data_IF_227514419302
#
_entry.id   IF_227514419302
#
_cell.length_a   1.000
_cell.length_b   1.000
_cell.length_c   1.000
_cell.angle_alpha   90.00
_cell.angle_beta   90.00
_cell.angle_gamma   90.00
#
_symmetry.space_group_name_H-M   'P 1'
#
loop_
_entity.id
_entity.type
_entity.pdbx_description
1 polymer ?
#
# COMPACT_ATOMS: atom_id res chain seq x y z
N UNK A 1 -18.78 50.31 11.73
CA UNK A 1 -18.96 49.26 13.20
C UNK A 1 -19.21 48.02 12.88
N UNK A 2 -17.73 47.37 12.52
CA UNK A 2 -17.84 45.60 12.51
C UNK A 2 -17.78 44.96 13.94
N UNK A 3 -19.13 44.80 13.94
CA UNK A 3 -19.56 43.44 14.91
C UNK A 3 -18.24 42.24 14.87
N UNK A 4 -17.72 42.22 15.35
CA UNK A 4 -16.95 40.72 15.57
C UNK A 4 -17.77 40.01 16.38
N UNK A 5 -18.04 38.71 15.72
CA UNK A 5 -18.51 37.51 16.14
C UNK A 5 -17.62 37.21 16.78
N UNK A 6 -17.81 37.14 18.42
CA UNK A 6 -16.34 35.88 19.47
C UNK A 6 -16.68 34.87 19.12
N UNK A 7 -15.50 34.01 18.74
CA UNK A 7 -15.16 32.71 18.19
C UNK A 7 -15.82 32.03 19.36
N UNK A 8 -16.76 30.93 19.24
CA UNK A 8 -17.59 29.33 20.13
C UNK A 8 -16.68 29.16 21.51
N UNK A 9 -16.85 28.99 22.34
CA UNK A 9 -16.02 28.25 23.40
C UNK A 9 -15.36 26.60 23.02
N UNK A 10 -14.00 26.81 22.79
CA UNK A 10 -13.42 25.63 22.93
C UNK A 10 -14.11 24.53 23.81
N UNK A 11 -15.44 23.92 23.35
CA UNK A 11 -15.52 22.96 24.54
C UNK A 11 -14.25 21.93 24.24
N UNK A 12 -13.92 21.88 25.38
CA UNK A 12 -12.82 20.68 26.12
C UNK A 12 -13.21 19.77 25.88
N UNK A 13 -13.09 18.59 24.98
CA UNK A 13 -13.41 17.06 25.40
C UNK A 13 -12.94 16.83 26.77
N UNK A 14 -14.42 16.68 27.62
CA UNK A 14 -13.94 16.27 28.55
C UNK A 14 -13.12 13.95 28.17
N UNK A 15 -11.92 13.61 28.98
CA UNK A 15 -12.10 12.44 28.97
C UNK A 15 -13.03 12.15 28.92
N UNK A 16 -12.95 10.84 28.08
CA UNK A 16 -14.53 9.72 27.75
C UNK A 16 -14.16 8.83 28.99
N UNK A 17 -14.82 9.06 29.81
CA UNK A 17 -14.75 7.64 30.97
C UNK A 17 -15.20 6.25 30.29
N UNK A 18 -14.84 5.59 30.90
CA UNK A 18 -14.89 3.95 31.05
C UNK A 18 -16.50 4.01 30.46
N UNK A 19 -17.27 4.55 31.29
CA UNK A 19 -18.28 4.28 31.46
C UNK A 19 -19.56 4.42 29.96
N UNK A 20 -18.86 5.83 29.63
CA UNK A 20 -19.74 6.31 28.04
C UNK A 20 -19.18 5.33 27.04
N UNK A 21 -18.24 4.71 27.23
CA UNK A 21 -17.72 3.52 26.24
C UNK A 21 -18.95 2.48 26.47
N UNK A 22 -19.23 1.90 27.49
CA UNK A 22 -20.50 1.07 27.87
C UNK A 22 -21.84 0.95 27.30
N UNK A 23 -22.04 2.75 27.99
CA UNK A 23 -23.42 3.02 26.99
C UNK A 23 -23.52 2.89 25.75
N UNK A 24 -22.16 3.05 25.01
CA UNK A 24 -22.93 2.49 23.34
C UNK A 24 -22.29 1.30 23.26
N UNK A 25 -22.07 0.41 23.63
CA UNK A 25 -21.42 -0.85 23.64
C UNK A 25 -22.36 -1.64 22.46
N UNK A 26 -23.52 -1.91 22.87
CA UNK A 26 -24.25 -2.56 22.60
C UNK A 26 -24.95 -1.81 21.03
N UNK A 27 -24.76 -0.79 20.93
CA UNK A 27 -25.10 0.04 19.69
C UNK A 27 -24.38 -0.37 18.49
N UNK A 28 -23.20 -0.22 18.45
CA UNK A 28 -22.25 -0.87 17.48
C UNK A 28 -22.29 -1.83 16.41
N UNK A 29 -22.35 -2.18 15.12
CA UNK A 29 -22.25 -3.17 13.92
C UNK A 29 -21.35 -3.74 14.78
N UNK A 30 -21.14 -4.99 14.51
CA UNK A 30 -20.45 -6.29 14.91
C UNK A 30 -18.62 -6.26 14.24
N UNK A 31 -19.07 -6.00 12.88
CA UNK A 31 -17.69 -5.46 12.15
C UNK A 31 -16.81 -4.37 12.92
N UNK A 32 -17.10 -3.44 14.03
CA UNK A 32 -16.41 -2.63 14.45
C UNK A 32 -15.29 -2.99 15.75
N UNK A 33 -16.05 -4.15 16.06
CA UNK A 33 -15.04 -5.18 17.05
C UNK A 33 -13.68 -5.22 16.42
N UNK A 34 -13.65 -5.64 15.02
CA UNK A 34 -12.52 -6.01 14.55
C UNK A 34 -11.74 -4.89 13.94
N UNK A 35 -12.48 -3.81 13.64
CA UNK A 35 -11.80 -2.34 13.55
C UNK A 35 -10.80 -1.79 14.21
N UNK A 36 -9.70 -1.98 13.73
CA UNK A 36 -8.34 -1.16 14.37
C UNK A 36 -7.70 -0.34 13.34
N UNK A 37 -7.12 0.80 14.25
CA UNK A 37 -5.84 1.89 13.76
C UNK A 37 -5.03 1.27 13.43
N UNK A 38 -4.83 1.86 12.10
CA UNK A 38 -3.59 1.21 11.19
C UNK A 38 -2.48 1.72 11.87
N UNK A 39 -1.19 0.29 12.69
CA UNK A 39 -0.28 1.24 13.17
C UNK A 39 1.00 2.09 11.96
N UNK A 40 0.47 2.09 10.84
CA UNK A 40 1.30 3.34 9.64
C UNK A 40 0.71 4.75 9.92
N UNK A 41 -0.81 4.44 10.44
CA UNK A 41 -1.31 6.15 10.94
C UNK A 41 -0.60 6.37 12.15
N UNK A 42 -0.47 5.68 12.91
CA UNK A 42 -0.44 5.97 14.56
C UNK A 42 1.68 6.73 14.58
N UNK A 43 2.28 5.58 13.55
CA UNK A 43 3.69 5.83 13.38
C UNK A 43 3.72 7.58 12.19
N UNK A 44 2.71 7.56 11.48
CA UNK A 44 2.82 8.90 10.81
C UNK A 44 2.27 10.06 12.06
N UNK A 45 1.43 9.97 12.76
CA UNK A 45 1.41 11.09 13.65
C UNK A 45 2.91 11.05 15.07
N UNK A 46 3.22 10.38 15.09
CA UNK A 46 4.78 10.12 15.81
C UNK A 46 5.80 10.78 15.12
N UNK A 47 5.87 10.95 13.59
CA UNK A 47 6.58 11.43 12.77
C UNK A 47 6.45 12.57 11.97
N UNK A 48 5.66 13.13 12.57
CA UNK A 48 5.07 13.97 12.25
C UNK A 48 5.96 15.52 12.71
N UNK A 49 6.75 15.44 13.55
CA UNK A 49 7.59 16.11 14.36
C UNK A 49 8.71 16.31 13.41
N UNK A 50 9.41 17.76 12.90
CA UNK A 50 10.44 18.38 11.73
C UNK A 50 11.76 17.27 12.45
N UNK A 51 11.83 17.33 13.73
CA UNK A 51 13.03 16.73 14.30
C UNK A 51 13.41 14.83 14.25
N UNK A 52 12.53 14.53 13.49
CA UNK A 52 12.15 13.12 13.31
C UNK A 52 12.39 13.12 11.62
N UNK A 53 13.88 12.11 11.48
CA UNK A 53 13.87 11.60 9.99
C UNK A 53 13.28 10.69 9.59
N UNK A 54 12.06 10.70 8.48
CA UNK A 54 11.04 9.67 8.54
C UNK A 54 11.10 8.88 7.27
N UNK A 55 11.49 7.96 8.03
CA UNK A 55 12.06 6.93 6.72
C UNK A 55 10.77 5.96 6.54
N UNK A 56 9.62 5.95 7.42
CA UNK A 56 8.46 5.43 7.66
C UNK A 56 7.51 5.96 6.19
N UNK A 57 7.50 6.83 6.11
CA UNK A 57 6.45 6.87 5.21
C UNK A 57 6.37 6.07 4.00
N UNK A 58 5.18 6.00 3.24
CA UNK A 58 5.05 6.13 2.29
C UNK A 58 4.64 6.72 0.62
N UNK A 59 4.90 8.02 1.16
CA UNK A 59 4.61 9.28 0.42
C UNK A 59 5.60 9.66 -0.80
N UNK A 60 5.35 10.22 -1.58
CA UNK A 60 5.80 10.56 -2.73
C UNK A 60 6.55 12.09 -2.66
N UNK A 61 7.54 12.59 -3.10
CA UNK A 61 8.00 13.94 -2.75
C UNK A 61 7.38 14.76 -3.55
N UNK A 62 6.07 15.68 -3.02
CA UNK A 62 5.44 16.62 -3.49
C UNK A 62 5.63 17.96 -3.62
N UNK A 63 7.45 17.76 -3.40
CA UNK A 63 8.17 19.83 -3.30
C UNK A 63 8.61 19.45 -4.70
N UNK A 64 8.42 18.80 -5.30
CA UNK A 64 8.84 18.17 -6.99
C UNK A 64 7.76 18.80 -8.01
N UNK A 65 6.80 19.00 -7.27
CA UNK A 65 5.21 19.57 -8.12
C UNK A 65 5.44 20.98 -8.27
N UNK A 66 5.45 21.52 -9.51
CA UNK A 66 5.42 22.94 -9.98
C UNK A 66 4.65 24.12 -9.10
N UNK A 67 4.49 24.83 -8.52
CA UNK A 67 3.66 25.13 -7.93
C UNK A 67 3.26 26.59 -8.98
N UNK A 68 4.14 27.19 -9.91
CA UNK A 68 2.86 27.75 -10.85
C UNK A 68 2.25 27.42 -11.73
N UNK A 69 2.43 25.99 -12.08
CA UNK A 69 2.22 25.13 -12.59
C UNK A 69 0.36 25.03 -11.95
N UNK A 70 0.21 24.32 -10.33
CA UNK A 70 -0.51 24.15 -9.86
C UNK A 70 -1.44 25.17 -10.22
N UNK A 71 -0.74 26.64 -9.63
CA UNK A 71 -1.99 28.05 -9.83
C UNK A 71 -2.28 28.21 -10.83
N UNK A 72 -1.87 28.04 -12.06
CA UNK A 72 -2.02 28.35 -12.96
C UNK A 72 -3.54 27.40 -13.97
N UNK A 73 -3.28 26.35 -13.55
CA UNK A 73 -4.57 24.76 -13.70
C UNK A 73 -5.31 25.68 -12.28
N UNK A 74 -5.29 25.71 -11.00
CA UNK A 74 -6.74 26.02 -10.59
C UNK A 74 -7.15 27.23 -10.75
N UNK A 75 -6.54 28.34 -11.78
CA UNK A 75 -6.78 29.76 -11.72
C UNK A 75 -7.66 29.39 -13.36
N UNK A 76 -7.17 28.60 -13.64
CA UNK A 76 -7.66 27.78 -15.23
C UNK A 76 -9.28 27.64 -15.20
N UNK A 77 -9.34 27.01 -14.00
CA UNK A 77 -10.44 25.83 -13.74
C UNK A 77 -11.83 27.09 -13.22
N UNK A 78 -11.13 28.08 -12.23
CA UNK A 78 -11.67 28.64 -11.61
C UNK A 78 -12.65 29.98 -12.51
N UNK A 79 -11.76 30.22 -13.98
CA UNK A 79 -12.11 31.28 -14.91
C UNK A 79 -13.13 30.28 -16.04
N UNK A 80 -12.63 29.19 -15.99
CA UNK A 80 -13.55 28.62 -17.10
C UNK A 80 -14.43 27.58 -17.12
N UNK A 81 -14.75 26.50 -15.63
CA UNK A 81 -15.32 25.81 -15.20
C UNK A 81 -15.64 25.66 -14.11
N UNK A 82 -15.69 26.71 -13.54
CA UNK A 82 -16.23 26.99 -11.91
C UNK A 82 -17.25 26.27 -11.79
N UNK A 83 -18.20 26.38 -12.74
CA UNK A 83 -19.84 26.07 -12.43
C UNK A 83 -19.94 24.47 -12.34
N UNK A 84 -19.51 23.89 -13.48
CA UNK A 84 -19.25 22.42 -13.35
C UNK A 84 -18.39 21.72 -13.06
N UNK A 85 -17.19 21.92 -11.96
CA UNK A 85 -15.85 21.55 -11.56
C UNK A 85 -16.66 21.92 -9.94
N UNK A 86 -17.84 22.75 -9.46
CA UNK A 86 -18.16 22.57 -8.47
C UNK A 86 -19.97 22.18 -8.24
N UNK A 87 -19.95 21.53 -9.07
CA UNK A 87 -21.01 20.71 -9.23
C UNK A 87 -21.05 19.03 -8.50
N UNK A 88 -21.92 18.16 -8.51
CA UNK A 88 -21.85 16.38 -8.83
C UNK A 88 -21.64 16.54 -10.07
N UNK A 89 -21.09 15.25 -10.43
CA UNK A 89 -20.82 14.87 -11.66
C UNK A 89 -21.21 12.99 -11.70
N UNK A 90 -20.64 12.31 -12.69
CA UNK A 90 -20.97 10.60 -12.96
C UNK A 90 -20.52 10.08 -11.54
N UNK A 91 -21.26 9.00 -11.13
CA UNK A 91 -20.58 8.09 -10.70
C UNK A 91 -19.22 7.50 -10.98
N UNK A 92 -19.07 7.07 -12.51
CA UNK A 92 -18.14 6.62 -13.12
C UNK A 92 -17.10 7.78 -13.19
N UNK A 93 -17.26 8.76 -12.95
CA UNK A 93 -16.24 9.67 -13.55
C UNK A 93 -16.75 10.59 -14.88
N UNK A 94 -15.99 11.56 -14.94
CA UNK A 94 -16.04 12.28 -15.95
C UNK A 94 -15.63 11.94 -17.42
N UNK A 95 -16.02 11.80 -19.15
CA UNK A 95 -15.19 10.89 -19.89
C UNK A 95 -13.65 11.72 -19.90
N UNK A 96 -13.37 12.84 -20.08
CA UNK A 96 -12.34 13.68 -20.24
C UNK A 96 -11.38 12.95 -19.39
N UNK A 97 -11.40 12.19 -17.93
CA UNK A 97 -11.06 12.06 -16.63
C UNK A 97 -10.53 10.46 -17.21
N UNK A 98 -11.70 10.39 -17.53
CA UNK A 98 -11.22 8.05 -17.99
C UNK A 98 -10.32 8.37 -19.53
N UNK A 99 -10.28 9.41 -19.77
CA UNK A 99 -9.03 9.59 -21.65
C UNK A 99 -8.01 9.63 -20.78
N UNK A 100 -7.72 11.02 -19.36
CA UNK A 100 -6.27 11.14 -18.76
C UNK A 100 -6.03 9.40 -18.25
N UNK A 101 -6.92 8.81 -17.78
CA UNK A 101 -6.06 7.66 -17.02
C UNK A 101 -6.04 6.44 -18.18
N UNK A 102 -6.90 6.47 -19.63
CA UNK A 102 -5.94 5.47 -20.53
C UNK A 102 -5.02 6.09 -21.04
N UNK A 103 -4.35 6.87 -20.92
CA UNK A 103 -3.11 7.68 -21.13
C UNK A 103 -2.36 6.72 -19.98
N UNK A 104 -2.83 7.41 -19.18
CA UNK A 104 -1.22 6.43 -18.26
C UNK A 104 -1.38 4.63 -17.93
N UNK A 105 -2.62 4.17 -18.51
CA UNK A 105 -2.91 2.79 -18.50
C UNK A 105 -2.17 2.03 -20.37
N UNK A 106 -2.49 3.05 -20.80
CA UNK A 106 -1.69 2.85 -22.17
C UNK A 106 -0.09 3.05 -22.22
N UNK A 107 0.73 4.15 -21.22
CA UNK A 107 1.66 3.89 -21.38
C UNK A 107 2.21 2.63 -20.74
N UNK A 108 1.21 1.96 -19.70
CA UNK A 108 2.03 0.52 -18.94
C UNK A 108 1.29 -0.70 -19.91
N UNK A 109 0.78 -0.19 -21.32
CA UNK A 109 0.42 -1.41 -22.76
C UNK A 109 -1.01 -1.87 -22.37
N UNK A 110 -1.70 -1.05 -21.40
CA UNK A 110 -2.92 -1.54 -20.95
C UNK A 110 -4.10 -0.54 -21.82
N UNK A 111 -5.09 -0.88 -22.44
CA UNK A 111 -5.99 -0.58 -23.13
C UNK A 111 -7.78 -1.03 -23.32
N UNK A 112 -8.11 -1.16 -21.70
CA UNK A 112 -9.01 -1.40 -21.25
C UNK A 112 -10.48 -0.82 -22.09
N UNK A 113 -11.74 -0.89 -21.99
CA UNK A 113 -12.79 -0.13 -22.51
C UNK A 113 -13.43 1.14 -21.77
N UNK A 114 -13.33 2.11 -21.98
CA UNK A 114 -13.66 3.38 -21.23
C UNK A 114 -14.50 2.89 -20.46
N UNK A 115 -16.20 2.31 -20.90
CA UNK A 115 -16.58 2.17 -20.07
C UNK A 115 -16.87 0.89 -18.53
N UNK A 116 -15.17 0.22 -18.81
CA UNK A 116 -15.06 -1.01 -17.60
C UNK A 116 -14.08 0.30 -16.97
N UNK A 117 -14.15 1.90 -16.80
CA UNK A 117 -13.71 2.42 -15.55
C UNK A 117 -14.07 3.06 -15.12
N UNK A 118 -14.24 3.42 -13.56
CA UNK A 118 -14.70 4.03 -12.65
C UNK A 118 -13.66 4.94 -11.67
N UNK A 119 -13.74 5.91 -11.69
CA UNK A 119 -12.88 6.88 -10.97
C UNK A 119 -13.14 7.16 -9.71
N UNK A 120 -12.34 6.79 -8.56
CA UNK A 120 -12.21 6.47 -7.65
C UNK A 120 -11.48 7.44 -6.40
N UNK A 121 -11.75 7.20 -5.55
CA UNK A 121 -11.18 8.70 -4.43
C UNK A 121 -10.01 7.81 -3.86
N UNK A 122 -8.91 8.22 -4.65
CA UNK A 122 -7.63 6.92 -4.91
C UNK A 122 -7.92 5.31 -4.51
N UNK A 123 -6.28 4.53 -4.56
CA UNK A 123 -6.52 3.14 -4.68
C UNK A 123 -7.19 2.67 -3.61
N UNK A 124 -7.18 3.37 -2.60
CA UNK A 124 -8.02 2.96 -0.80
C UNK A 124 -9.40 2.05 -1.02
N UNK A 125 -9.99 3.73 -2.16
CA UNK A 125 -11.62 3.16 -2.23
C UNK A 125 -11.92 2.34 -2.95
N UNK A 126 -11.01 1.74 -4.42
CA UNK A 126 -11.04 0.50 -4.99
C UNK A 126 -11.08 -0.34 -4.39
N UNK A 127 -10.21 -0.62 -3.69
CA UNK A 127 -10.02 -1.92 -2.33
C UNK A 127 -11.31 -2.02 -1.58
N UNK A 128 -11.66 -0.85 -1.57
CA UNK A 128 -13.07 -0.94 -0.42
C UNK A 128 -14.23 -1.28 -0.83
N UNK A 129 -14.58 -0.89 -2.54
CA UNK A 129 -15.55 -1.05 -3.38
C UNK A 129 -15.39 -2.38 -3.72
N UNK A 130 -14.05 -2.76 -3.95
CA UNK A 130 -14.44 -4.32 -4.67
C UNK A 130 -14.94 -5.31 -3.39
N UNK A 131 -14.15 -5.30 -1.99
CA UNK A 131 -14.52 -5.81 -0.95
C UNK A 131 -16.07 -5.85 -0.44
N UNK A 132 -16.60 -4.22 -0.88
CA UNK A 132 -18.19 -4.00 -0.44
C UNK A 132 -18.90 -4.92 -1.69
N UNK A 133 -18.33 -5.08 -2.66
CA UNK A 133 -18.87 -6.11 -4.13
C UNK A 133 -18.90 -7.55 -3.74
N UNK A 134 -17.68 -7.91 -2.96
CA UNK A 134 -17.42 -9.61 -3.42
C UNK A 134 -17.59 -10.18 -1.82
N UNK A 135 -17.00 -9.51 -1.09
CA UNK A 135 -17.10 -9.90 0.58
C UNK A 135 -17.89 -9.93 1.54
N UNK A 136 -18.75 -11.20 1.76
CA UNK A 136 -19.32 -11.09 3.02
C UNK A 136 -18.60 -11.73 3.92
N UNK A 137 -19.13 -11.69 5.87
CA UNK A 137 -18.38 -12.22 7.25
C UNK A 137 -17.80 -13.35 6.80
N UNK A 138 -16.67 -13.56 6.94
CA UNK A 138 -15.96 -15.32 6.69
C UNK A 138 -15.42 -15.72 5.77
N UNK A 139 -15.72 -14.74 4.68
CA UNK A 139 -15.10 -15.02 2.86
C UNK A 139 -14.00 -15.19 3.08
N UNK A 140 -12.97 -15.98 2.54
CA UNK A 140 -12.13 -16.12 2.42
C UNK A 140 -11.30 -14.99 0.90
N UNK A 141 -9.81 -14.30 1.96
CA UNK A 141 -9.95 -13.27 0.78
C UNK A 141 -8.10 -14.03 0.69
N UNK A 142 -7.48 -13.90 -0.08
CA UNK A 142 -6.03 -14.73 -0.53
C UNK A 142 -5.13 -13.08 -0.70
N UNK A 143 -3.97 -12.90 0.22
CA UNK A 143 -2.75 -11.86 0.01
C UNK A 143 -1.36 -12.36 -0.18
N UNK A 144 -0.63 -11.54 0.14
CA UNK A 144 0.50 -11.65 -0.31
C UNK A 144 1.60 -11.94 1.47
N UNK A 145 1.94 -12.54 1.42
CA UNK A 145 3.24 -12.68 2.56
C UNK A 145 4.60 -11.80 2.80
N UNK A 146 4.81 -11.02 2.88
CA UNK A 146 4.13 -9.72 3.59
C UNK A 146 3.43 -9.02 2.26
N UNK A 147 2.33 -8.02 3.50
CA UNK A 147 0.86 -7.60 2.02
C UNK A 147 1.24 -6.20 2.12
N UNK A 148 0.84 -5.25 1.33
CA UNK A 148 0.67 -3.82 1.78
C UNK A 148 -0.70 -4.00 3.55
N UNK A 149 0.02 -2.94 4.11
CA UNK A 149 -0.78 -2.68 5.61
C UNK A 149 -1.74 -1.95 5.46
N UNK A 150 -2.02 -1.43 3.98
CA UNK A 150 -3.31 -0.45 3.73
C UNK A 150 -4.48 -0.82 3.90
N UNK A 151 -4.29 -1.98 3.24
CA UNK A 151 -5.10 -3.20 2.36
C UNK A 151 -5.84 -4.13 3.37
N UNK A 152 -5.39 -4.08 4.47
CA UNK A 152 -5.77 -5.21 5.86
C UNK A 152 -6.77 -4.59 6.33
N UNK A 153 -6.50 -3.70 6.89
CA UNK A 153 -8.11 -2.75 7.57
C UNK A 153 -8.91 -3.12 6.92
N UNK A 154 -9.04 -2.53 5.40
CA UNK A 154 -10.06 -3.02 4.51
C UNK A 154 -10.93 -4.45 4.50
N UNK A 155 -9.90 -5.50 4.57
CA UNK A 155 -10.76 -6.39 4.46
C UNK A 155 -11.20 -6.64 5.62
N UNK A 156 -10.85 -6.71 6.89
CA UNK A 156 -10.56 -6.85 8.07
C UNK A 156 -12.49 -6.06 8.67
N UNK A 157 -12.41 -4.98 7.71
CA UNK A 157 -13.52 -4.28 7.95
C UNK A 157 -14.82 -5.01 7.38
N UNK A 158 -14.79 -5.77 6.39
CA UNK A 158 -15.60 -6.80 5.63
C UNK A 158 -15.94 -7.91 6.75
N UNK A 159 -15.11 -8.33 7.71
CA UNK A 159 -15.31 -9.18 8.13
C UNK A 159 -14.39 -10.65 7.58
N UNK A 160 -13.45 -10.35 6.68
CA UNK A 160 -12.80 -11.67 5.70
C UNK A 160 -11.83 -12.39 6.77
N UNK A 161 -11.96 -13.14 5.95
CA UNK A 161 -11.03 -14.32 6.66
C UNK A 161 -10.10 -14.31 5.47
N UNK A 162 -8.55 -13.39 5.97
CA UNK A 162 -7.69 -13.40 4.84
C UNK A 162 -6.05 -14.49 5.33
N UNK A 163 -5.82 -14.84 4.18
CA UNK A 163 -4.88 -16.01 4.40
C UNK A 163 -4.04 -15.53 2.90
N UNK A 164 -2.95 -16.10 3.79
CA UNK A 164 -1.72 -15.09 3.44
C UNK A 164 -0.43 -16.09 2.28
N UNK A 165 0.26 -15.75 1.10
CA UNK A 165 0.49 -17.14 0.71
C UNK A 165 1.97 -16.10 0.77
N UNK A 166 3.32 -16.58 0.46
CA UNK A 166 4.85 -16.40 0.86
C UNK A 166 4.97 -15.56 -0.79
N UNK A 167 5.81 -14.51 -0.33
CA UNK A 167 6.64 -13.40 -1.38
C UNK A 167 8.32 -13.82 -1.11
N UNK A 168 9.15 -14.40 -2.30
CA UNK A 168 10.53 -14.27 -2.69
C UNK A 168 10.83 -13.19 -3.17
N UNK A 169 11.82 -13.20 -3.92
CA UNK A 169 12.61 -12.48 -4.94
C UNK A 169 11.59 -12.29 -6.13
N UNK A 170 11.08 -13.36 -6.38
CA UNK A 170 10.54 -13.26 -7.43
C UNK A 170 8.53 -13.03 -7.43
N UNK A 171 8.14 -12.71 -5.77
CA UNK A 171 7.04 -12.07 -5.50
C UNK A 171 6.53 -13.24 -5.00
N UNK A 172 5.04 -13.26 -5.32
CA UNK A 172 4.12 -14.42 -4.72
C UNK A 172 4.52 -15.73 -5.41
N UNK A 173 4.78 -16.61 -4.15
CA UNK A 173 4.72 -18.24 -4.13
C UNK A 173 3.62 -18.97 -5.01
N UNK A 174 3.50 -18.62 -6.40
CA UNK A 174 2.29 -19.19 -6.73
C UNK A 174 1.99 -20.91 -6.60
N UNK A 175 3.60 -21.38 -6.57
CA UNK A 175 3.58 -22.97 -6.07
C UNK A 175 2.65 -23.24 -5.18
N UNK A 176 3.03 -22.38 -3.86
CA UNK A 176 2.24 -22.59 -2.55
C UNK A 176 0.56 -22.19 -2.90
N UNK A 177 0.55 -21.48 -3.59
CA UNK A 177 -1.18 -20.79 -3.78
C UNK A 177 -1.93 -21.90 -3.92
N UNK A 178 -1.21 -22.89 -5.13
CA UNK A 178 -1.69 -24.31 -5.84
C UNK A 178 -2.42 -25.26 -4.62
N UNK A 179 -1.49 -25.46 -3.80
CA UNK A 179 -1.59 -26.11 -2.07
C UNK A 179 -2.71 -25.68 -1.37
N UNK A 180 -2.47 -24.32 -1.00
CA UNK A 180 -3.53 -23.55 -0.47
C UNK A 180 -5.46 -23.62 -0.83
N UNK A 181 -5.33 -23.68 -2.13
CA UNK A 181 -5.76 -23.43 -2.87
C UNK A 181 -7.11 -25.36 -2.82
N UNK A 182 -6.13 -25.96 -2.94
CA UNK A 182 -6.89 -27.24 -2.85
C UNK A 182 -6.85 -27.70 -1.19
N UNK A 183 -6.37 -27.23 -0.33
CA UNK A 183 -6.99 -27.31 1.33
C UNK A 183 -7.86 -26.43 1.37
N UNK A 184 -8.12 -25.33 0.72
CA UNK A 184 -9.48 -24.61 1.03
C UNK A 184 -10.47 -25.33 0.46
N UNK A 185 -10.18 -25.73 -0.69
CA UNK A 185 -11.50 -26.57 -1.36
C UNK A 185 -11.88 -28.06 -0.88
N UNK A 186 -10.57 -28.71 0.19
CA UNK A 186 -11.14 -29.64 0.73
C UNK A 186 -11.88 -30.02 1.95
N UNK A 187 -11.51 -27.95 2.15
CA UNK A 187 -12.44 -27.09 3.42
C UNK A 187 -13.98 -27.13 3.12
N UNK A 188 -13.93 -27.48 1.81
CA UNK A 188 -15.43 -26.45 1.15
C UNK A 188 -15.46 -25.32 1.34
N UNK A 189 -14.34 -24.13 1.60
CA UNK A 189 -13.60 -23.10 1.11
C UNK A 189 -13.61 -22.48 -0.21
N UNK A 190 -14.35 -21.97 -0.14
CA UNK A 190 -13.91 -20.82 -1.84
C UNK A 190 -13.07 -19.63 -1.85
N UNK A 191 -12.54 -18.95 -1.86
CA UNK A 191 -11.89 -17.53 -2.13
C UNK A 191 -12.70 -16.86 -2.91
N UNK A 192 -12.74 -15.50 -2.37
CA UNK A 192 -13.34 -14.21 -3.39
C UNK A 192 -12.28 -14.02 -4.56
N UNK A 193 -10.93 -13.66 -3.68
CA UNK A 193 -10.38 -13.08 -5.19
C UNK A 193 -8.75 -13.34 -4.39
N UNK A 194 -7.67 -13.10 -4.93
CA UNK A 194 -6.55 -13.04 -4.75
C UNK A 194 -6.17 -11.26 -4.89
N UNK A 195 -5.24 -10.76 -4.47
CA UNK A 195 -4.96 -9.48 -3.83
C UNK A 195 -3.50 -9.65 -4.09
N UNK A 196 -3.30 -8.92 -5.34
CA UNK A 196 -1.20 -8.31 -5.34
C UNK A 196 -0.99 -7.20 -5.69
N UNK A 197 0.06 -6.69 -5.51
CA UNK A 197 0.86 -5.71 -5.47
C UNK A 197 1.96 -6.33 -6.96
N UNK A 198 2.23 -6.67 -7.89
CA UNK A 198 2.69 -8.03 -8.74
C UNK A 198 4.14 -6.39 -9.50
N UNK A 199 3.94 -5.46 -8.98
CA UNK A 199 5.45 -4.43 -9.59
C UNK A 199 5.55 -3.53 -8.77
N UNK A 200 6.96 -3.82 -7.89
CA UNK A 200 7.34 -3.14 -6.72
C UNK A 200 6.16 -3.07 -5.22
N UNK A 201 6.56 -4.71 -4.98
CA UNK A 201 5.32 -4.41 -3.94
C UNK A 201 5.72 -3.92 -3.18
N UNK A 202 4.46 -3.37 -2.18
CA UNK A 202 4.68 -2.64 -0.91
C UNK A 202 3.97 -3.78 0.05
N UNK A 203 5.40 -3.88 1.33
CA UNK A 203 6.62 -3.85 1.25
C UNK A 203 7.69 -3.70 0.76
N UNK A 204 7.95 -5.01 0.37
CA UNK A 204 9.07 -5.66 -0.35
C UNK A 204 9.92 -4.96 -1.39
N UNK A 205 9.30 -3.97 -2.20
CA UNK A 205 10.07 -3.66 -3.19
C UNK A 205 10.21 -4.34 -4.81
N UNK A 206 9.94 -5.63 -4.62
CA UNK A 206 10.14 -7.23 -5.10
C UNK A 206 9.08 -6.66 -6.46
N UNK A 207 9.30 -7.18 -7.67
CA UNK A 207 8.60 -7.34 -9.05
C UNK A 207 8.48 -8.67 -9.52
N UNK A 208 7.26 -9.10 -9.48
CA UNK A 208 6.80 -10.54 -9.94
C UNK A 208 7.13 -11.06 -11.02
N UNK A 209 8.02 -11.76 -11.01
CA UNK A 209 8.72 -12.48 -12.62
C UNK A 209 7.51 -13.03 -13.95
N UNK A 210 7.95 -12.27 -14.83
CA UNK A 210 6.85 -12.91 -16.13
C UNK A 210 6.25 -14.21 -15.99
N UNK A 211 6.85 -15.10 -15.31
CA UNK A 211 6.49 -16.51 -15.77
C UNK A 211 5.70 -17.04 -14.09
N UNK A 212 5.94 -16.18 -13.16
CA UNK A 212 4.83 -16.45 -12.04
C UNK A 212 3.58 -15.47 -12.82
N UNK A 213 3.32 -14.58 -13.16
CA UNK A 213 2.69 -13.65 -13.62
C UNK A 213 1.49 -14.34 -14.57
N UNK A 214 2.11 -15.28 -15.51
CA UNK A 214 1.35 -15.60 -16.39
C UNK A 214 0.76 -17.16 -15.72
N UNK A 215 1.41 -17.57 -14.81
CA UNK A 215 1.28 -18.99 -14.10
C UNK A 215 -0.05 -18.46 -12.95
N UNK A 216 -0.04 -17.48 -12.93
CA UNK A 216 -0.82 -16.90 -11.81
C UNK A 216 -2.25 -16.85 -12.40
N UNK A 217 -2.40 -16.18 -13.42
CA UNK A 217 -3.42 -15.57 -14.14
C UNK A 217 -3.38 -16.69 -15.29
N UNK A 218 -3.44 -17.89 -15.88
CA UNK A 218 -3.45 -19.62 -16.13
C UNK A 218 -4.30 -19.87 -14.57
N UNK A 219 -3.83 -19.72 -13.67
CA UNK A 219 -4.28 -20.53 -12.54
C UNK A 219 -5.89 -20.02 -11.82
N UNK A 220 -5.98 -18.63 -12.06
CA UNK A 220 -7.26 -18.29 -11.96
C UNK A 220 -8.17 -18.19 -13.10
N UNK A 221 -7.95 -18.47 -14.05
CA UNK A 221 -9.01 -18.59 -15.37
C UNK A 221 -9.26 -20.09 -14.76
N UNK A 222 -8.67 -21.41 -14.56
CA UNK A 222 -8.52 -22.29 -14.61
C UNK A 222 -9.72 -22.49 -13.39
N UNK A 223 -9.40 -21.63 -12.13
CA UNK A 223 -9.71 -21.59 -10.70
C UNK A 223 -11.08 -20.74 -11.38
N UNK A 224 -11.95 -20.36 -11.84
CA UNK A 224 -12.37 -19.20 -12.04
C UNK A 224 -12.27 -18.21 -10.75
N UNK A 225 -11.51 -17.70 -10.55
CA UNK A 225 -10.81 -16.47 -9.23
C UNK A 225 -10.61 -15.36 -9.51
N UNK A 226 -11.49 -14.47 -9.00
CA UNK A 226 -10.84 -13.40 -9.64
C UNK A 226 -9.45 -12.77 -8.98
N UNK A 227 -8.70 -11.72 -9.46
CA UNK A 227 -7.33 -11.29 -9.24
C UNK A 227 -7.72 -10.07 -9.02
N UNK A 228 -7.04 -9.73 -7.97
CA UNK A 228 -6.88 -7.96 -7.55
C UNK A 228 -5.91 -7.43 -7.86
N UNK A 229 -5.22 -6.97 -8.82
CA UNK A 229 -4.29 -6.06 -9.10
C UNK A 229 -3.90 -4.71 -8.65
N UNK A 230 -3.48 -4.46 -7.71
CA UNK A 230 -2.94 -3.02 -7.19
C UNK A 230 -2.10 -2.74 -7.73
N UNK A 231 -1.60 -1.61 -8.53
CA UNK A 231 -0.46 -1.10 -9.35
C UNK A 231 0.14 0.56 -9.31
N UNK A 232 -0.13 0.61 -7.83
CA UNK A 232 0.36 2.13 -7.31
C UNK A 232 1.63 2.60 -8.46
N UNK A 233 2.99 1.85 -8.64
CA UNK A 233 3.96 2.02 -8.62
C UNK A 233 4.44 1.29 -9.84
N UNK A 234 3.94 1.09 -11.25
CA UNK A 234 4.33 0.57 -12.13
C UNK A 234 5.40 1.31 -13.30
N UNK A 235 4.56 2.75 -13.01
CA UNK A 235 5.38 4.03 -13.86
C UNK A 235 6.68 4.55 -12.87
N UNK A 236 6.83 4.37 -12.30
CA UNK A 236 8.36 4.34 -11.21
C UNK A 236 9.11 3.16 -11.35
N UNK A 237 9.89 3.12 -12.75
CA UNK A 237 10.47 1.88 -13.18
C UNK A 237 11.90 2.68 -13.20
N UNK A 238 12.44 2.48 -12.58
CA UNK A 238 14.49 3.12 -12.72
C UNK A 238 15.23 1.76 -12.95
N UNK A 239 14.80 0.66 -13.19
CA UNK A 239 15.77 -0.14 -13.66
C UNK A 239 15.26 -1.45 -13.86
N UNK A 240 15.51 -2.41 -14.40
CA UNK A 240 15.02 -3.78 -15.31
C UNK A 240 14.26 -3.47 -16.87
N UNK A 241 13.61 -4.73 -16.86
CA UNK A 241 12.78 -4.99 -18.04
C UNK A 241 11.43 -4.29 -17.29
N UNK A 242 10.38 -3.78 -18.24
CA UNK A 242 8.84 -3.86 -18.03
C UNK A 242 8.53 -5.08 -17.95
N UNK A 243 7.51 -5.17 -17.27
CA UNK A 243 6.77 -6.35 -16.90
C UNK A 243 5.32 -5.75 -17.43
N UNK A 244 4.37 -6.98 -18.13
CA UNK A 244 2.97 -6.55 -18.74
C UNK A 244 2.03 -6.52 -17.61
N UNK A 245 1.34 -5.99 -16.70
CA UNK A 245 0.51 -6.37 -15.64
C UNK A 245 -0.47 -7.34 -15.96
N UNK A 246 -1.17 -7.89 -14.39
CA UNK A 246 -1.68 -8.89 -14.90
C UNK A 246 -3.49 -9.01 -15.62
N UNK A 247 -3.65 -7.53 -15.47
CA UNK A 247 -5.06 -7.63 -16.65
C UNK A 247 -4.86 -7.14 -18.03
N UNK A 248 -3.08 -6.82 -18.31
CA UNK A 248 -3.33 -7.01 -19.87
C UNK A 248 -2.48 -8.49 -20.29
N UNK A 249 -2.34 -9.32 -19.37
CA UNK A 249 -1.84 -10.71 -19.66
C UNK A 249 -3.08 -11.43 -19.65
N UNK A 250 -4.28 -11.21 -19.13
CA UNK A 250 -5.16 -11.87 -18.67
C UNK A 250 -6.41 -11.22 -19.84
N UNK A 251 -6.55 -10.08 -19.90
CA UNK A 251 -7.25 -9.38 -21.24
C UNK A 251 -8.97 -8.97 -20.66
N UNK A 252 -8.76 -9.00 -19.05
CA UNK A 252 -9.94 -8.10 -18.10
C UNK A 252 -10.84 -8.97 -18.42
N UNK A 253 -11.03 -10.46 -18.01
CA UNK A 253 -11.46 -11.37 -17.88
C UNK A 253 -11.92 -12.01 -16.72
N UNK A 254 -10.89 -11.86 -15.73
CA UNK A 254 -10.51 -12.82 -14.26
C UNK A 254 -9.75 -11.41 -13.23
N UNK A 255 -9.19 -10.49 -14.16
CA UNK A 255 -8.54 -9.02 -13.43
C UNK A 255 -9.15 -8.14 -13.19
N UNK A 256 -9.16 -7.64 -12.26
CA UNK A 256 -9.93 -6.43 -11.29
C UNK A 256 -8.33 -5.71 -11.43
N UNK A 257 -8.17 -4.54 -12.20
CA UNK A 257 -7.44 -3.45 -12.11
C UNK A 257 -7.38 -2.65 -11.34
N UNK A 258 -6.44 -2.33 -9.99
CA UNK A 258 -6.89 -0.92 -9.37
C UNK A 258 -5.17 -0.06 -9.40
N UNK A 259 -5.71 1.50 -10.07
CA UNK A 259 -4.61 2.22 -10.14
C UNK A 259 -4.65 3.52 -9.40
N UNK A 260 -4.03 4.31 -9.17
CA UNK A 260 -4.14 5.80 -8.75
C UNK A 260 -2.68 6.48 -9.34
N UNK A 261 -3.17 8.09 -9.23
CA UNK A 261 -2.06 9.28 -9.34
C UNK A 261 -1.82 9.44 -8.73
N UNK A 262 -1.74 8.96 -7.14
CA UNK A 262 -0.84 9.11 -5.67
C UNK A 262 0.52 9.06 -5.41
N UNK A 263 1.05 8.25 -6.60
CA UNK A 263 2.52 8.07 -6.30
C UNK A 263 3.07 8.65 -7.66
N UNK A 264 2.50 9.07 -8.87
CA UNK A 264 3.06 9.76 -9.62
C UNK A 264 2.41 10.84 -10.22
N UNK A 265 1.76 11.50 -9.14
CA UNK A 265 1.08 13.27 -9.38
C UNK A 265 1.03 13.71 -8.12
N UNK A 266 0.05 13.20 -7.14
CA UNK A 266 -0.03 13.77 -5.81
C UNK A 266 -1.01 13.13 -4.68
N UNK A 267 -0.48 12.60 -3.81
CA UNK A 267 -1.49 11.75 -2.72
C UNK A 267 -2.58 12.37 -2.26
N UNK A 268 -2.41 14.12 -2.13
CA UNK A 268 -3.65 14.94 -1.99
C UNK A 268 -4.84 14.91 -2.78
N UNK A 269 -4.32 14.88 -4.26
CA UNK A 269 -5.46 14.88 -5.25
C UNK A 269 -6.34 13.74 -5.02
N UNK A 270 -6.33 12.70 -4.02
CA UNK A 270 -7.22 11.82 -3.77
C UNK A 270 -8.34 11.12 -5.07
N UNK A 271 -6.98 11.06 -5.96
CA UNK A 271 -7.97 10.69 -7.29
C UNK A 271 -6.96 8.78 -7.92
N UNK A 272 -7.68 7.81 -8.08
CA UNK A 272 -7.74 6.44 -8.68
C UNK A 272 -8.58 6.12 -9.65
N UNK A 273 -8.66 4.79 -9.71
CA UNK A 273 -9.29 4.27 -10.64
C UNK A 273 -9.36 2.85 -10.48
N UNK A 274 -10.36 1.81 -10.78
CA UNK A 274 -10.87 0.55 -10.81
C UNK A 274 -11.04 -0.12 -12.28
N UNK A 275 -10.87 -0.97 -13.13
CA UNK A 275 -11.10 -1.60 -14.17
C UNK A 275 -11.66 -3.17 -13.92
N UNK A 276 -12.69 -3.58 -14.14
CA UNK A 276 -13.34 -4.39 -14.00
C UNK A 276 -14.09 -5.26 -14.79
N UNK A 277 -14.20 -6.82 -14.78
CA UNK A 277 -15.03 -7.38 -16.13
C UNK A 277 -16.52 -6.42 -15.77
N UNK A 278 -17.04 -6.28 -16.60
CA UNK A 278 -18.24 -5.77 -16.46
C UNK A 278 -19.67 -6.55 -15.48
N UNK A 279 -19.83 -7.32 -15.81
CA UNK A 279 -20.57 -7.80 -13.86
C UNK A 279 -20.20 -7.18 -12.92
N UNK A 280 -19.00 -6.91 -12.77
CA UNK A 280 -18.23 -6.63 -11.33
C UNK A 280 -18.27 -5.66 -11.41
N UNK A 281 -18.15 -4.71 -12.36
CA UNK A 281 -17.85 -2.91 -12.64
C UNK A 281 -19.46 -2.90 -12.15
N UNK A 282 -20.62 -3.25 -12.44
CA UNK A 282 -22.26 -3.12 -13.06
C UNK A 282 -22.40 -2.84 -10.84
N UNK A 283 -22.05 -4.21 -10.50
CA UNK A 283 -21.80 -3.90 -8.81
C UNK A 283 -21.17 -2.76 -8.06
N UNK A 284 -19.82 -2.34 -8.24
CA UNK A 284 -18.46 -1.27 -7.74
C UNK A 284 -19.49 -0.17 -8.32
N UNK A 285 -20.05 -0.02 -9.18
CA UNK A 285 -20.97 1.51 -9.81
C UNK A 285 -21.74 1.89 -8.65
N UNK A 286 -22.56 0.89 -8.60
CA UNK A 286 -23.78 1.05 -7.22
C UNK A 286 -22.95 1.14 -6.19
N UNK A 287 -22.53 0.09 -5.58
CA UNK A 287 -21.70 0.29 -4.18
C UNK A 287 -20.74 2.10 -4.25
N UNK A 288 -20.24 2.77 -5.32
CA UNK A 288 -20.08 3.75 -5.10
C UNK A 288 -20.83 4.76 -4.90
N UNK A 289 -22.01 4.56 -6.15
CA UNK A 289 -23.18 5.75 -5.37
C UNK A 289 -23.31 5.66 -4.43
N UNK A 290 -23.91 4.55 -3.14
CA UNK A 290 -24.08 4.68 -2.09
C UNK A 290 -22.83 4.89 -1.14
N UNK A 291 -21.66 5.00 -1.70
CA UNK A 291 -20.61 5.34 -0.74
C UNK A 291 -20.07 7.43 -1.22
N UNK A 292 -20.14 7.61 -2.06
CA UNK A 292 -19.67 8.80 -2.19
C UNK A 292 -20.88 9.50 -3.02
N UNK A 293 -21.62 8.79 -3.61
CA UNK A 293 -22.07 9.34 -5.61
C UNK A 293 -21.15 9.45 -6.43
N UNK A 294 -19.94 10.63 -6.72
CA UNK A 294 -19.12 10.89 -7.12
C UNK A 294 -17.78 10.98 -6.59
N UNK A 295 -16.24 10.35 -7.12
CA UNK A 295 -15.41 11.23 -6.68
C UNK A 295 -15.43 12.72 -7.34
N UNK A 296 -14.48 13.99 -6.31
CA UNK A 296 -14.21 15.00 -6.00
C UNK A 296 -14.34 15.44 -7.53
N UNK A 297 -15.55 16.06 -8.45
CA UNK A 297 -15.32 17.27 -9.58
C UNK A 297 -14.35 17.62 -10.07
N UNK A 298 -13.96 18.93 -8.75
CA UNK A 298 -13.02 19.77 -8.68
C UNK A 298 -11.78 19.13 -8.76
N UNK A 299 -11.32 17.68 -8.18
CA UNK A 299 -10.23 17.24 -8.05
C UNK A 299 -10.25 16.20 -10.26
N UNK A 300 -11.02 15.91 -10.48
CA UNK A 300 -11.37 15.23 -11.43
C UNK A 300 -10.84 17.05 -12.91
N UNK A 301 -11.61 17.71 -12.61
CA UNK A 301 -11.22 19.36 -12.95
C UNK A 301 -9.46 19.31 -13.13
N UNK A 302 -8.97 19.71 -12.15
CA UNK A 302 -7.73 19.53 -11.95
C UNK A 302 -6.66 18.57 -13.11
N UNK A 303 -7.07 17.17 -12.44
CA UNK A 303 -6.57 16.06 -13.47
C UNK A 303 -6.50 16.34 -15.11
N UNK A 304 -7.47 16.61 -15.61
CA UNK A 304 -7.87 16.84 -16.90
C UNK A 304 -6.75 18.01 -17.36
N UNK A 305 -6.74 19.27 -16.36
CA UNK A 305 -6.51 20.30 -16.69
C UNK A 305 -4.67 20.01 -17.03
N UNK A 306 -4.37 19.55 -16.01
CA UNK A 306 -2.66 19.06 -15.66
C UNK A 306 -1.82 17.79 -16.68
N UNK A 307 -3.26 17.01 -17.21
CA UNK A 307 -2.81 16.13 -18.76
C UNK A 307 -2.61 16.94 -19.91
N UNK A 308 -4.01 18.06 -20.01
CA UNK A 308 -3.58 18.89 -21.49
C UNK A 308 -2.42 19.78 -21.03
N UNK A 309 -1.67 19.86 -20.20
CA UNK A 309 -0.37 20.62 -20.60
C UNK A 309 0.80 19.57 -21.44
N UNK A 310 0.43 18.44 -21.13
CA UNK A 310 1.18 17.30 -22.01
C UNK A 310 2.50 16.70 -21.37
N UNK A 311 2.67 17.32 -19.88
CA UNK A 311 3.82 17.37 -19.83
C UNK A 311 3.95 16.13 -18.30
N UNK A 312 3.13 15.35 -18.31
CA UNK A 312 2.70 14.38 -17.22
C UNK A 312 4.00 13.14 -17.58
N UNK A 313 4.14 12.59 -18.25
CA UNK A 313 5.54 11.91 -18.62
C UNK A 313 6.84 12.44 -18.42
N UNK A 314 7.03 13.66 -18.84
CA UNK A 314 8.56 13.90 -18.36
C UNK A 314 8.25 14.24 -16.54
N UNK A 315 7.61 14.44 -15.51
CA UNK A 315 7.36 14.62 -14.74
C UNK A 315 7.56 13.38 -14.10
N UNK A 316 6.98 12.42 -14.34
CA UNK A 316 7.32 10.94 -14.50
C UNK A 316 8.75 10.42 -14.44
N UNK A 317 9.52 10.95 -15.34
CA UNK A 317 10.90 10.24 -15.53
C UNK A 317 11.69 11.50 -14.68
N UNK A 318 11.34 12.97 -14.03
CA UNK A 318 12.09 13.35 -13.52
C UNK A 318 12.25 12.70 -12.08
N UNK A 319 10.72 12.70 -11.51
CA UNK A 319 10.44 11.67 -10.64
C UNK A 319 11.59 10.32 -9.99
N UNK A 320 11.17 9.56 -11.32
CA UNK A 320 12.21 8.57 -11.90
C UNK A 320 13.38 8.60 -11.44
N UNK A 321 14.36 9.55 -11.87
CA UNK A 321 15.56 9.75 -12.12
C UNK A 321 15.91 10.34 -10.21
N UNK A 322 15.10 11.18 -9.47
CA UNK A 322 15.12 11.35 -8.06
C UNK A 322 14.91 10.12 -7.64
N UNK A 323 14.41 9.26 -7.52
CA UNK A 323 14.06 8.36 -6.54
C UNK A 323 15.10 6.90 -6.71
N UNK A 324 15.48 6.94 -8.39
CA UNK A 324 16.80 5.94 -8.54
C UNK A 324 17.89 6.32 -7.70
N UNK A 325 17.96 7.80 -7.63
CA UNK A 325 19.96 8.23 -6.55
C UNK A 325 19.14 8.04 -5.36
N UNK A 326 17.80 8.32 -5.05
CA UNK A 326 17.87 8.04 -3.47
C UNK A 326 17.59 6.51 -3.12
N UNK A 327 17.09 5.77 -3.78
CA UNK A 327 17.41 4.19 -3.71
C UNK A 327 18.67 3.93 -3.94
N UNK A 328 19.65 3.94 -4.57
CA UNK A 328 21.06 4.04 -4.73
C UNK A 328 22.07 4.54 -3.22
N UNK A 329 21.36 5.92 -2.86
CA UNK A 329 21.97 6.61 -1.33
C UNK A 329 21.58 5.84 -0.45
N UNK A 330 20.63 5.30 -0.49
CA UNK A 330 19.70 4.29 0.65
C UNK A 330 20.32 2.40 1.10
N UNK A 331 20.94 2.48 -0.77
CA UNK A 331 21.50 0.61 -0.61
C UNK A 331 22.91 1.44 -0.27
N UNK A 332 23.85 2.11 -0.15
CA UNK A 332 25.13 2.84 0.08
C UNK A 332 25.19 2.59 1.29
N UNK A 333 24.11 2.69 1.82
CA UNK A 333 24.33 3.68 3.53
C UNK A 333 24.27 2.33 4.18
N UNK A 334 23.00 1.55 3.43
CA UNK A 334 22.78 -0.18 4.53
C UNK A 334 24.22 -0.51 4.26
N UNK A 335 24.74 -0.88 3.20
CA UNK A 335 25.89 -1.47 2.99
C UNK A 335 27.24 -0.93 4.10
N UNK A 336 26.95 0.18 4.31
CA UNK A 336 28.02 1.11 5.33
C UNK A 336 27.75 0.86 6.98
N UNK A 337 26.59 1.17 7.00
CA UNK A 337 26.22 0.85 8.45
C UNK A 337 25.02 -0.17 8.77
N UNK A 338 24.57 -1.41 8.59
CA UNK A 338 24.07 -2.44 8.47
C UNK A 338 24.61 -3.66 9.22
N UNK A 339 24.78 -4.12 9.86
CA UNK A 339 25.38 -5.16 10.23
C UNK A 339 25.50 -6.71 8.76
N UNK A 340 26.59 -6.99 8.73
CA UNK A 340 26.82 -7.84 7.77
C UNK A 340 25.79 -9.45 7.91
N UNK A 341 25.08 -9.40 8.77
CA UNK A 341 24.04 -10.86 8.71
C UNK A 341 22.81 -10.22 8.16
N UNK A 342 22.60 -8.52 8.21
CA UNK A 342 21.61 -8.13 7.53
C UNK A 342 21.31 -8.31 5.81
N UNK A 343 20.44 -8.48 5.38
CA UNK A 343 19.96 -8.93 4.07
C UNK A 343 18.80 -7.63 3.87
N UNK A 344 18.56 -7.39 2.58
CA UNK A 344 17.81 -6.02 2.34
C UNK A 344 17.13 -6.88 0.62
N UNK A 345 16.10 -5.85 0.17
CA UNK A 345 16.02 -6.03 -1.59
C UNK A 345 16.47 -4.93 -2.19
N UNK A 346 16.72 -5.04 -3.31
CA UNK A 346 17.52 -4.25 -4.43
C UNK A 346 16.49 -3.96 -5.30
N UNK A 347 15.17 -2.84 -5.23
CA UNK A 347 13.87 -2.44 -5.78
C UNK A 347 14.90 -1.65 -7.41
N UNK A 348 14.20 -2.43 -8.09
CA UNK A 348 14.11 -1.34 -9.66
C UNK A 348 13.07 -0.68 -9.71
N UNK A 349 12.15 -0.47 -9.02
CA UNK A 349 11.10 1.09 -8.78
C UNK A 349 10.42 0.97 -7.37
N UNK A 350 9.45 1.46 -7.52
CA UNK A 350 8.91 1.76 -6.42
C UNK A 350 9.54 2.70 -5.67
N UNK A 351 8.98 2.90 -3.73
CA UNK A 351 9.72 3.98 -3.37
C UNK A 351 9.81 2.83 -1.97
N UNK A 352 10.14 1.93 -1.95
CA UNK A 352 10.27 1.17 -0.81
C UNK A 352 11.90 0.05 -0.82
N UNK A 353 12.44 -0.26 0.03
CA UNK A 353 13.52 -1.22 0.71
C UNK A 353 13.24 -1.81 1.77
N UNK A 354 12.51 -3.56 1.40
CA UNK A 354 12.43 -4.80 2.86
C UNK A 354 14.04 -5.15 3.05
N UNK A 355 14.36 -4.71 4.23
CA UNK A 355 15.74 -4.98 4.98
C UNK A 355 14.84 -5.84 6.22
N UNK A 356 15.56 -7.29 6.33
CA UNK A 356 15.87 -8.44 7.26
C UNK A 356 17.01 -8.42 8.58
N UNK A 357 16.65 -8.06 9.61
CA UNK A 357 18.21 -8.27 10.54
C UNK A 357 17.87 -9.86 11.08
N UNK A 358 19.06 -9.92 12.07
CA UNK A 358 19.08 -11.62 12.56
C UNK A 358 17.68 -11.32 13.44
N UNK A 359 17.60 -12.67 14.01
CA UNK A 359 16.51 -13.30 14.06
C UNK A 359 16.23 -12.55 15.94
N UNK A 360 17.29 -12.53 16.18
CA UNK A 360 17.04 -12.04 17.96
C UNK A 360 17.21 -10.54 18.14
N UNK A 361 16.72 -9.93 16.98
CA UNK A 361 16.11 -8.56 16.52
C UNK A 361 14.89 -8.24 16.33
N UNK A 362 14.29 -7.65 17.58
CA UNK A 362 13.05 -7.26 17.23
C UNK A 362 12.89 -5.54 16.79
N UNK A 363 12.25 -5.56 15.23
CA UNK A 363 12.04 -4.55 14.53
C UNK A 363 11.22 -3.58 15.39
N UNK A 364 10.13 -4.17 16.48
CA UNK A 364 9.03 -3.24 17.33
C UNK A 364 10.02 -2.84 18.18
N UNK A 365 10.46 -3.33 18.72
CA UNK A 365 11.29 -2.76 19.84
C UNK A 365 12.66 -1.91 19.48
N UNK A 366 13.34 -2.08 18.77
CA UNK A 366 14.33 -1.07 17.90
C UNK A 366 13.76 -0.02 17.73
N UNK A 367 12.56 0.17 17.16
CA UNK A 367 11.30 1.77 16.29
C UNK A 367 11.52 2.09 17.64
N UNK A 368 11.30 1.92 18.83
CA UNK A 368 10.92 2.49 20.18
C UNK A 368 12.21 3.13 20.70
N UNK A 369 13.57 2.63 20.35
CA UNK A 369 14.98 2.75 20.57
C UNK A 369 14.95 3.97 19.07
N UNK A 370 15.10 3.61 18.02
CA UNK A 370 15.62 4.50 16.99
C UNK A 370 14.41 5.86 16.98
N UNK A 371 13.02 6.00 17.35
CA UNK A 371 12.54 7.07 17.61
C UNK A 371 13.31 8.17 18.61
N UNK A 372 13.88 7.47 20.04
CA UNK A 372 14.96 8.18 20.65
C UNK A 372 16.25 9.21 19.92
N UNK A 373 16.72 8.17 18.87
CA UNK A 373 17.25 9.13 18.10
C UNK A 373 16.76 9.68 16.50
N UNK A 374 15.76 10.37 16.84
CA UNK A 374 15.39 11.41 15.79
C UNK A 374 15.14 10.23 14.47
N UNK A 375 14.90 8.94 14.36
CA UNK A 375 14.51 8.21 12.72
C UNK A 375 13.70 7.38 13.18
N UNK A 376 13.00 7.01 12.03
CA UNK A 376 11.99 5.95 12.14
C UNK A 376 11.41 5.34 10.84
N UNK A 377 11.30 4.44 11.07
CA UNK A 377 10.95 3.08 9.86
C UNK A 377 9.74 2.21 10.34
N UNK A 378 8.97 1.16 9.16
CA UNK A 378 7.86 0.28 9.43
C UNK A 378 8.72 -1.11 9.93
N UNK A 379 7.94 -0.93 11.20
CA UNK A 379 7.88 -2.93 11.84
C UNK A 379 7.90 -3.64 10.86
N UNK A 380 8.42 -4.26 10.43
CA UNK A 380 7.75 -5.72 9.15
C UNK A 380 6.71 -6.36 9.81
N UNK A 381 6.45 -6.71 11.48
CA UNK A 381 5.01 -7.08 11.99
C UNK A 381 4.18 -6.86 11.10
N UNK A 382 4.02 -5.44 10.57
CA UNK A 382 2.56 -4.68 10.29
C UNK A 382 1.90 -5.26 9.03
N UNK A 383 3.23 -5.77 7.95
CA UNK A 383 3.05 -6.60 6.60
C UNK A 383 2.13 -8.03 6.90
N UNK A 384 2.30 -8.63 8.48
CA UNK A 384 1.84 -10.01 8.17
C UNK A 384 0.92 -9.97 9.16
N UNK A 385 -0.12 -11.51 9.06
CA UNK A 385 -1.71 -11.70 9.64
C UNK A 385 -1.06 -12.34 10.84
N UNK A 386 -0.21 -13.34 10.92
CA UNK A 386 0.51 -14.10 12.34
C UNK A 386 1.34 -13.56 12.83
N UNK A 387 2.31 -12.87 13.00
CA UNK A 387 2.50 -12.24 13.86
C UNK A 387 4.74 -12.54 13.32
N UNK A 388 4.41 -13.04 12.28
CA UNK A 388 6.01 -12.71 11.38
C UNK A 388 6.41 -11.49 11.36
N UNK A 389 7.58 -11.56 10.75
CA UNK A 389 8.57 -10.19 10.26
C UNK A 389 8.53 -9.68 11.50
N UNK A 390 8.67 -9.81 12.59
CA UNK A 390 9.45 -9.16 13.79
C UNK A 390 10.80 -8.36 13.60
N UNK A 391 12.01 -9.53 12.87
CA UNK A 391 12.85 -8.89 12.27
C UNK A 391 12.96 -8.14 11.19
N UNK A 392 12.55 -7.80 10.68
CA UNK A 392 12.23 -7.43 9.44
C UNK A 392 11.44 -5.65 9.20
N UNK A 393 12.11 -5.10 8.37
CA UNK A 393 11.77 -3.71 8.33
C UNK A 393 11.74 -2.75 6.77
N UNK A 394 10.29 -1.86 6.77
CA UNK A 394 10.07 -1.20 5.53
C UNK A 394 11.55 0.16 5.78
N UNK A 395 12.12 0.11 4.89
CA UNK A 395 12.06 1.73 4.74
C UNK A 395 11.83 2.54 3.65
N UNK A 396 11.33 3.85 3.39
CA UNK A 396 10.90 4.57 2.37
C UNK A 396 11.93 5.76 2.02
N UNK A 397 12.41 5.67 0.91
CA UNK A 397 13.55 6.69 0.30
C UNK A 397 13.15 7.77 -0.39
N UNK A 398 11.74 7.89 -0.78
CA UNK A 398 11.15 8.55 -1.40
C UNK A 398 10.80 10.26 -1.00
N UNK A 399 10.25 10.65 0.03
CA UNK A 399 10.22 11.12 0.79
C UNK A 399 11.29 12.58 1.69
N UNK A 400 12.52 12.19 1.61
CA UNK A 400 13.68 12.79 2.17
C UNK A 400 14.69 12.91 1.06
N UNK A 401 15.78 13.60 1.80
CA UNK A 401 17.04 13.95 0.79
C UNK A 401 17.50 12.84 1.02
N UNK A 402 18.77 12.93 -0.16
CA UNK A 402 19.92 12.05 0.33
C UNK A 402 21.04 12.43 1.59
N UNK A 403 21.03 13.35 2.19
CA UNK A 403 21.21 13.80 3.68
C UNK A 403 20.83 13.11 4.53
N UNK A 404 19.09 12.83 4.64
CA UNK A 404 18.43 12.68 5.58
C UNK A 404 18.47 11.28 5.69
N UNK A 405 18.66 10.34 4.15
CA UNK A 405 18.52 9.14 3.62
C UNK A 405 19.89 8.45 4.57
N UNK A 406 20.92 8.96 4.42
CA UNK A 406 22.26 8.99 4.91
C UNK A 406 22.33 8.41 6.62
N UNK A 407 22.39 10.02 7.39
CA UNK A 407 21.89 10.01 8.70
C UNK A 407 20.80 8.86 9.19
N UNK A 408 19.76 9.11 8.72
CA UNK A 408 18.95 8.36 8.84
C UNK A 408 19.19 6.68 9.27
N UNK A 409 19.73 6.29 7.88
CA UNK A 409 20.62 4.71 7.98
C UNK A 409 21.32 4.65 8.86
N UNK A 410 22.55 5.61 9.30
CA UNK A 410 23.80 5.28 10.31
C UNK A 410 22.97 5.64 11.57
N UNK A 411 21.85 6.16 12.01
CA UNK A 411 21.26 6.00 13.07
C UNK A 411 20.23 4.78 13.61
N UNK A 412 19.87 4.35 12.31
CA UNK A 412 19.28 3.06 12.88
C UNK A 412 20.32 1.70 12.50
N UNK A 413 21.53 1.82 12.35
CA UNK A 413 22.66 0.93 12.13
C UNK A 413 23.19 1.20 13.66
N UNK A 414 23.44 2.22 14.19
CA UNK A 414 23.83 2.41 15.27
C UNK A 414 23.06 1.82 16.56
N UNK A 415 21.89 1.89 16.58
CA UNK A 415 20.64 1.18 17.32
C UNK A 415 20.68 -0.15 17.37
N UNK A 416 20.99 -0.93 15.59
CA UNK A 416 21.10 -1.83 15.32
C UNK A 416 22.20 -2.59 16.13
N UNK A 417 23.34 -1.98 16.57
CA UNK A 417 24.71 -2.32 16.25
C UNK A 417 25.06 -2.46 18.10
N UNK A 418 24.19 -1.24 18.83
CA UNK A 418 23.82 -1.22 20.39
C UNK A 418 23.26 -2.42 20.32
N UNK A 419 22.44 -2.98 20.32
CA UNK A 419 21.34 -4.47 19.85
C UNK A 419 22.38 -5.92 19.98
N UNK A 420 22.92 -5.80 19.19
CA UNK A 420 24.09 -6.60 17.91
C UNK A 420 25.28 -7.19 19.63
N UNK A 421 25.81 -5.61 20.13
CA UNK A 421 26.41 -5.98 21.36
C UNK A 421 25.78 -6.00 22.89
N UNK A 422 24.91 -5.90 22.43
CA UNK A 422 24.05 -6.39 23.99
C UNK A 422 24.20 -7.98 24.02
N UNK A 423 23.55 -8.81 23.10
CA UNK A 423 23.30 -9.69 22.60
C UNK A 423 24.29 -10.46 22.71
N UNK A 424 25.57 -9.89 21.83
CA UNK A 424 26.47 -11.16 22.04
C UNK A 424 27.35 -10.69 23.62
N UNK A 425 27.24 -9.61 24.81
CA UNK A 425 27.63 -9.81 25.88
C UNK A 425 26.41 -10.49 26.77
N UNK A 426 25.33 -11.05 26.42
CA UNK A 426 24.87 -12.08 26.98
C UNK A 426 24.16 -13.40 26.68
N UNK A 427 24.95 -13.59 25.57
CA UNK A 427 24.98 -14.87 24.93
C UNK A 427 26.35 -15.28 25.41
N UNK A 428 27.50 -14.56 25.08
CA UNK A 428 28.83 -15.00 25.22
C UNK A 428 29.12 -15.48 23.44
N UNK A 429 28.08 -15.18 21.89
CA UNK A 429 28.45 -16.14 20.95
C UNK A 429 28.80 -14.51 19.96
N UNK A 430 29.94 -14.76 19.83
CA UNK A 430 29.97 -13.88 18.19
C UNK A 430 28.87 -13.86 17.13
N UNK A 431 29.18 -12.98 16.98
CA UNK A 431 28.01 -12.57 15.97
C UNK A 431 27.75 -14.14 14.76
N UNK A 432 26.32 -14.53 14.46
CA UNK A 432 26.36 -15.74 13.79
C UNK A 432 26.76 -15.01 12.25
N UNK A 433 27.29 -16.20 11.64
CA UNK A 433 27.39 -16.26 10.47
C UNK A 433 26.24 -15.66 9.42
N UNK A 434 25.87 -14.74 8.47
CA UNK A 434 25.18 -14.86 7.73
C UNK A 434 24.83 -16.23 6.80
N UNK A 435 23.25 -15.83 6.99
CA UNK A 435 22.78 -17.22 6.28
C UNK A 435 22.56 -17.57 5.12
N UNK A 436 23.48 -18.92 4.91
CA UNK A 436 23.57 -19.70 3.39
C UNK A 436 21.63 -19.53 3.23
N UNK A 437 21.47 -18.94 2.17
CA UNK A 437 20.17 -19.06 1.16
C UNK A 437 19.21 -19.48 2.14
N UNK A 438 18.14 -18.72 2.28
CA UNK A 438 16.66 -18.90 2.52
C UNK A 438 15.61 -20.44 1.58
N UNK A 439 16.73 -20.53 0.46
CA UNK A 439 16.26 -21.23 -0.04
C UNK A 439 15.41 -22.93 -0.50
N UNK A 440 15.58 -23.42 1.07
CA UNK A 440 15.71 -24.60 1.90
C UNK A 440 15.05 -24.39 3.24
N UNK A 441 14.04 -24.07 3.40
CA UNK A 441 12.62 -24.45 4.62
C UNK A 441 12.05 -25.66 4.17
N UNK A 442 11.72 -26.56 4.69
CA UNK A 442 10.94 -27.60 4.69
C UNK A 442 9.48 -26.95 4.52
N UNK A 443 8.41 -27.66 4.17
CA UNK A 443 7.63 -27.72 3.70
C UNK A 443 6.95 -27.66 4.91
N UNK A 444 6.31 -27.01 5.85
CA UNK A 444 4.80 -26.63 6.84
C UNK A 444 4.91 -25.86 7.70
N UNK A 445 3.86 -25.11 7.24
CA UNK A 445 2.97 -23.94 8.22
C UNK A 445 2.88 -23.23 7.56
N UNK A 446 1.44 -23.39 6.76
CA UNK A 446 0.46 -22.83 6.38
C UNK A 446 -0.45 -22.50 7.92
N UNK A 447 -0.51 -21.84 8.68
CA UNK A 447 -1.22 -22.01 9.95
C UNK A 447 -2.57 -20.92 8.97
N UNK A 448 -3.83 -21.76 9.75
CA UNK A 448 -5.32 -20.65 9.38
C UNK A 448 -5.38 -20.01 10.57
N UNK A 449 -5.56 -18.71 10.80
CA UNK A 449 -5.73 -17.75 11.91
C UNK A 449 -7.26 -18.33 12.40
N UNK A 450 -6.19 -18.91 13.99
CA UNK A 450 -7.61 -19.91 15.09
C UNK A 450 -8.36 -18.25 15.27
N UNK A 451 -9.54 -17.98 15.29
CA UNK A 451 -10.53 -17.52 16.25
C UNK A 451 -9.78 -17.92 17.34
N UNK A 452 -9.62 -17.02 18.76
CA UNK A 452 -9.68 -16.92 20.02
C UNK A 452 -10.97 -17.37 20.15
N UNK A 453 -10.90 -18.84 20.83
CA UNK A 453 -11.92 -19.60 21.56
C UNK A 453 -12.59 -18.67 22.51
N UNK A 454 -14.05 -18.76 22.39
CA UNK A 454 -14.94 -18.08 23.15
C UNK A 454 -14.60 -18.98 24.51
N UNK A 455 -14.12 -18.04 25.70
CA UNK A 455 -13.86 -18.58 26.91
C UNK A 455 -15.21 -18.66 27.82
N UNK A 456 -15.96 -19.57 27.53
CA UNK A 456 -17.12 -20.01 28.33
C UNK A 456 -17.18 -19.58 29.77
N UNK A 457 -18.44 -19.43 30.13
CA UNK A 457 -19.45 -20.05 31.34
C UNK A 457 -19.93 -18.17 31.91
#
# INVERSE_FOLDING_TARGET
MSSEVPPPPHRRRAHTSTRDLERYAGLFAERTSVMRSSAMRDLMAITASPEVISLAGGLPDTSTFPPQSFAAQMTRIAQESAAEALQYGPTEGFEETRDCILQVMGAEGMLPDPHDIIVTTGGQQGIDLVCKTLVDPGDVVICEAPTYPGAVPVFCSYQADVVQVECDEDGMRVDQLEGLLEQLRAEGRRPKFIYTVPTFQNPAGVTMSLPRRQYLVELARQEELLLVEDNPYGMLRYGGEPMPPLYQLDGGDFVIYIGTLSKILSPGIRLGWTVAPPPVMEKIVLGKQAADLCTSTLTQYFVREYFREGRWQHYIDDLTEIYKRRRDVMLDALREHFPAAATWTEPDGGLFIWATLPDYIDTGDLLAKALRADVAFVPGEAAYLDGRGGNSMRLNFSGVSDEEIREGVRRIGQVIAEQVELYQALTGEQTPPARADASARDDANVLPFRKAAEGGA
#
